data_IF_382324932238
#
_entry.id   IF_382324932238
#
_cell.length_a   1.000
_cell.length_b   1.000
_cell.length_c   1.000
_cell.angle_alpha   90.00
_cell.angle_beta   90.00
_cell.angle_gamma   90.00
#
_symmetry.space_group_name_H-M   'P 1'
#
loop_
_entity.id
_entity.type
_entity.pdbx_description
1 polymer ?
#
# COMPACT_ATOMS: atom_id res chain seq x y z
N UNK A 1 -21.73 -11.41 -7.26
CA UNK A 1 -20.23 -11.56 -7.37
C UNK A 1 -19.76 -12.60 -8.65
N UNK A 2 -18.93 -12.39 -9.74
CA UNK A 2 -18.15 -13.20 -10.29
C UNK A 2 -16.89 -13.70 -9.23
N UNK A 3 -16.98 -15.12 -9.05
CA UNK A 3 -15.55 -15.38 -8.64
C UNK A 3 -14.44 -16.07 -9.70
N UNK A 4 -13.79 -15.25 -9.73
CA UNK A 4 -12.55 -15.99 -10.01
C UNK A 4 -12.35 -17.02 -10.33
N UNK A 5 -12.19 -17.68 -11.40
CA UNK A 5 -11.54 -19.24 -11.64
C UNK A 5 -10.38 -19.23 -11.46
N UNK A 6 -9.10 -18.94 -11.81
CA UNK A 6 -7.82 -18.52 -11.59
C UNK A 6 -7.66 -18.46 -10.00
N UNK A 7 -8.54 -17.87 -9.22
CA UNK A 7 -7.81 -17.63 -7.92
C UNK A 7 -8.14 -19.23 -7.29
N UNK A 8 -9.60 -20.02 -7.02
CA UNK A 8 -10.52 -20.99 -7.29
C UNK A 8 -9.50 -21.83 -7.42
N UNK A 9 -9.17 -21.96 -8.81
CA UNK A 9 -8.45 -23.48 -9.17
C UNK A 9 -7.00 -23.31 -8.87
N UNK A 10 -6.55 -22.13 -7.74
CA UNK A 10 -4.89 -22.10 -7.22
C UNK A 10 -5.06 -22.48 -6.00
N UNK A 11 -6.13 -22.46 -5.48
CA UNK A 11 -6.53 -22.64 -4.11
C UNK A 11 -5.38 -23.57 -3.29
N UNK A 12 -5.42 -24.71 -4.07
CA UNK A 12 -5.05 -26.33 -3.45
C UNK A 12 -3.45 -25.83 -3.52
N UNK A 13 -2.93 -24.92 -4.39
CA UNK A 13 -1.82 -24.69 -4.27
C UNK A 13 -0.91 -23.57 -3.53
N UNK A 14 -1.76 -22.75 -2.68
CA UNK A 14 -1.38 -21.85 -2.00
C UNK A 14 -1.32 -22.13 -0.16
N UNK A 15 -0.12 -21.75 0.68
CA UNK A 15 -0.22 -22.28 1.69
C UNK A 15 -1.52 -21.89 2.64
N UNK A 16 -1.66 -22.50 4.05
CA UNK A 16 -3.08 -21.98 4.33
C UNK A 16 -2.55 -21.82 5.80
N UNK A 17 -2.91 -20.96 6.54
CA UNK A 17 -3.90 -19.71 6.46
C UNK A 17 -2.87 -18.90 5.62
N UNK A 18 -3.04 -18.09 4.27
CA UNK A 18 -2.66 -16.59 4.23
C UNK A 18 -3.74 -16.37 3.43
N UNK A 19 -2.71 -14.84 2.92
CA UNK A 19 -3.74 -13.70 2.51
C UNK A 19 -3.67 -13.83 1.00
N UNK A 20 -4.57 -13.78 0.29
CA UNK A 20 -4.38 -13.87 -1.45
C UNK A 20 -4.80 -12.48 -2.13
N UNK A 21 -4.22 -11.95 -2.72
CA UNK A 21 -4.14 -10.68 -3.98
C UNK A 21 -4.13 -11.13 -5.01
N UNK A 22 -5.01 -11.02 -5.77
CA UNK A 22 -5.24 -11.11 -7.44
C UNK A 22 -4.55 -9.95 -8.24
N UNK A 23 -3.03 -10.08 -8.41
CA UNK A 23 -2.35 -8.50 -9.27
C UNK A 23 -3.30 -7.42 -10.14
N UNK A 24 -3.90 -8.89 -11.02
CA UNK A 24 -4.79 -8.27 -12.38
C UNK A 24 -6.08 -6.95 -11.73
N UNK A 25 -6.74 -7.42 -10.60
CA UNK A 25 -7.56 -6.42 -10.17
C UNK A 25 -7.33 -5.96 -9.17
N UNK A 26 -6.18 -5.76 -8.33
CA UNK A 26 -5.51 -4.86 -8.01
C UNK A 26 -5.02 -3.38 -8.76
N UNK A 27 -4.42 -4.38 -10.09
CA UNK A 27 -3.89 -3.31 -10.92
C UNK A 27 -5.07 -2.42 -11.65
N UNK A 28 -5.84 -3.02 -11.81
CA UNK A 28 -7.52 -2.74 -12.44
C UNK A 28 -7.77 -1.54 -11.30
N UNK A 29 -8.04 -1.57 -10.43
CA UNK A 29 -8.44 0.01 -9.11
C UNK A 29 -7.17 0.78 -9.04
N UNK A 30 -5.92 0.34 -9.22
CA UNK A 30 -4.75 1.34 -9.33
C UNK A 30 -4.90 2.69 -10.39
N UNK A 31 -5.02 1.99 -12.00
CA UNK A 31 -5.35 2.16 -12.96
C UNK A 31 -6.37 3.32 -12.70
N UNK A 32 -7.69 3.15 -12.30
CA UNK A 32 -8.71 3.89 -12.12
C UNK A 32 -8.18 4.81 -11.19
N UNK A 33 -7.50 4.61 -10.07
CA UNK A 33 -6.91 5.71 -9.01
C UNK A 33 -6.03 6.72 -9.34
N UNK A 34 -5.14 6.59 -10.46
CA UNK A 34 -4.31 6.65 -11.61
C UNK A 34 -4.71 7.96 -12.30
N UNK A 35 -6.02 7.36 -12.90
CA UNK A 35 -6.68 8.46 -13.53
C UNK A 35 -7.77 9.62 -13.39
N UNK A 36 -7.78 9.59 -11.63
CA UNK A 36 -8.58 10.46 -10.88
C UNK A 36 -7.25 11.28 -10.31
N UNK A 37 -5.89 10.92 -10.56
CA UNK A 37 -4.73 12.08 -10.00
C UNK A 37 -4.46 12.83 -11.10
N UNK A 38 -4.35 12.13 -12.27
CA UNK A 38 -4.15 12.41 -13.55
C UNK A 38 -5.48 13.64 -13.87
N UNK A 39 -6.33 13.31 -13.78
CA UNK A 39 -7.68 14.18 -13.73
C UNK A 39 -7.94 15.42 -12.97
N UNK A 40 -7.04 15.82 -11.86
CA UNK A 40 -7.31 16.53 -10.69
C UNK A 40 -6.43 17.34 -9.88
N UNK A 41 -5.08 16.33 -10.69
CA UNK A 41 -3.62 16.94 -10.05
C UNK A 41 -4.00 16.96 -8.47
N UNK A 42 -4.56 15.97 -7.53
CA UNK A 42 -4.68 15.29 -6.33
C UNK A 42 -3.32 14.07 -6.63
N UNK A 43 -2.85 13.94 -5.03
CA UNK A 43 -1.57 12.64 -4.61
C UNK A 43 -2.58 11.70 -4.55
N UNK A 44 -2.41 10.81 -4.52
CA UNK A 44 -3.14 9.86 -3.67
C UNK A 44 -1.98 8.72 -3.00
N UNK A 45 -2.63 8.67 -1.78
CA UNK A 45 -1.27 7.89 -0.95
C UNK A 45 -2.18 6.62 -0.48
N UNK A 46 -1.35 5.25 -0.24
CA UNK A 46 -1.49 3.71 0.16
C UNK A 46 -1.94 3.67 1.64
N UNK A 47 -2.80 4.08 1.81
CA UNK A 47 -2.62 4.01 4.15
C UNK A 47 -2.43 2.72 4.13
N UNK A 48 -1.13 2.31 4.33
CA UNK A 48 -0.76 1.32 5.07
C UNK A 48 -1.90 0.52 6.49
N UNK A 49 -2.38 1.27 7.27
CA UNK A 49 -2.93 0.05 8.24
C UNK A 49 -4.39 -0.10 7.48
N UNK A 50 -4.42 0.24 6.35
CA UNK A 50 -5.99 -0.41 5.12
C UNK A 50 -4.99 -1.68 4.40
N UNK A 51 -3.82 -1.53 4.06
CA UNK A 51 -3.25 -2.33 3.20
C UNK A 51 -1.45 -2.58 2.82
N UNK A 52 -0.70 -3.53 3.23
CA UNK A 52 0.43 -3.54 3.72
C UNK A 52 0.59 -4.46 3.31
N UNK A 53 0.51 -5.15 2.28
CA UNK A 53 1.20 -6.24 1.38
C UNK A 53 2.37 -5.74 0.38
N UNK A 54 3.57 -5.55 1.19
CA UNK A 54 4.62 -5.14 0.61
C UNK A 54 4.73 -5.99 -0.75
N UNK A 55 5.00 -7.00 -1.00
CA UNK A 55 5.15 -8.17 -2.31
C UNK A 55 4.39 -7.06 -3.24
N UNK A 56 3.26 -6.35 -3.15
CA UNK A 56 2.84 -5.58 -3.99
C UNK A 56 3.17 -4.51 -4.45
N UNK A 57 4.23 -3.82 -2.85
CA UNK A 57 4.61 -2.54 -3.46
C UNK A 57 4.85 -1.78 -4.55
N UNK A 58 5.62 -2.98 -5.32
CA UNK A 58 6.01 -2.37 -6.39
C UNK A 58 5.25 -2.42 -7.87
N UNK A 59 4.20 -2.95 -7.44
CA UNK A 59 3.20 -2.62 -8.13
C UNK A 59 2.51 -1.47 -8.23
N UNK A 60 1.86 -1.28 -7.14
CA UNK A 60 1.44 -0.09 -6.05
C UNK A 60 1.69 1.60 -6.61
N UNK A 61 3.51 1.38 -6.32
CA UNK A 61 4.40 2.51 -6.36
C UNK A 61 4.41 3.28 -8.23
N UNK A 62 4.15 2.58 -9.27
CA UNK A 62 3.78 2.70 -10.63
C UNK A 62 2.57 3.81 -10.68
N UNK A 63 1.47 4.02 -9.86
CA UNK A 63 0.20 4.27 -9.54
C UNK A 63 0.20 5.65 -8.72
N UNK A 64 0.59 4.99 -7.73
CA UNK A 64 0.14 5.80 -6.26
C UNK A 64 1.56 6.76 -5.88
N UNK A 65 1.47 7.90 -5.52
CA UNK A 65 2.60 8.58 -5.40
C UNK A 65 3.73 8.69 -3.95
N UNK A 66 2.78 7.41 -3.17
CA UNK A 66 3.60 7.13 -1.49
C UNK A 66 2.56 6.21 -0.68
N UNK A 67 2.59 6.46 0.45
CA UNK A 67 2.15 6.45 1.53
C UNK A 67 1.51 7.19 2.80
N UNK A 68 0.85 6.48 3.31
CA UNK A 68 0.26 7.19 4.73
C UNK A 68 0.70 6.00 5.71
N UNK A 69 1.52 6.79 6.78
CA UNK A 69 2.04 5.97 8.01
C UNK A 69 1.27 6.13 9.33
N UNK A 70 0.87 5.22 10.20
CA UNK A 70 -0.09 5.78 11.00
C UNK A 70 1.32 5.97 12.12
N UNK A 71 2.57 5.50 12.48
CA UNK A 71 3.39 5.21 13.22
C UNK A 71 4.49 5.14 12.53
N UNK A 72 5.65 5.32 13.25
CA UNK A 72 7.43 4.77 12.79
C UNK A 72 7.47 3.46 12.17
N UNK A 73 6.96 2.05 12.20
CA UNK A 73 6.83 1.23 11.84
C UNK A 73 6.58 1.24 10.59
N UNK A 74 5.78 1.91 10.62
CA UNK A 74 4.44 1.86 8.80
C UNK A 74 5.52 3.21 7.93
N UNK A 75 6.20 3.99 8.79
CA UNK A 75 6.96 5.14 7.84
C UNK A 75 8.17 4.06 7.49
N UNK A 76 8.79 3.81 8.13
CA UNK A 76 10.25 2.74 7.82
C UNK A 76 9.48 1.84 6.93
N UNK A 77 8.81 1.04 6.92
CA UNK A 77 8.33 0.14 6.00
C UNK A 77 7.86 0.77 4.34
N UNK A 78 7.02 2.14 4.42
CA UNK A 78 6.99 2.63 3.96
C UNK A 78 8.25 3.24 2.84
N UNK A 79 9.23 3.64 3.60
CA UNK A 79 10.63 4.21 3.41
C UNK A 79 11.43 3.23 2.40
N UNK A 80 11.67 2.31 3.24
CA UNK A 80 12.36 0.95 2.52
C UNK A 80 11.91 -0.01 1.13
N UNK A 81 10.44 -0.19 1.88
CA UNK A 81 9.77 -0.97 0.12
C UNK A 81 9.07 -0.41 -0.43
N UNK A 82 8.27 0.90 -0.39
CA UNK A 82 7.75 1.84 -1.56
C UNK A 82 8.55 2.82 -1.88
N UNK A 83 8.48 3.61 -1.23
CA UNK A 83 9.70 4.89 -1.58
C UNK A 83 8.44 6.03 -2.02
N UNK A 84 9.24 6.93 -2.44
CA UNK A 84 7.48 8.06 -2.70
C UNK A 84 7.63 8.70 -1.74
N UNK A 85 6.46 9.57 -1.42
CA UNK A 85 5.92 10.30 -0.28
C UNK A 85 6.02 9.68 1.00
N UNK A 86 6.00 9.96 1.88
CA UNK A 86 5.87 9.32 2.80
C UNK A 86 4.89 10.25 3.95
N UNK A 87 3.75 10.27 4.52
CA UNK A 87 3.35 11.45 5.34
C UNK A 87 2.96 10.00 6.68
N UNK A 88 3.29 10.45 7.32
CA UNK A 88 2.87 10.07 8.97
C UNK A 88 2.21 11.22 9.93
N UNK A 89 0.74 10.16 10.07
CA UNK A 89 0.16 10.68 11.11
C UNK A 89 -0.33 10.03 11.94
N UNK A 90 -0.55 10.08 13.43
CA UNK A 90 -0.92 9.59 14.81
C UNK A 90 -1.73 10.62 15.28
N UNK A 91 -2.38 10.33 16.52
CA UNK A 91 -3.09 11.30 17.54
C UNK A 91 -2.30 11.36 18.35
N UNK A 92 -1.00 10.32 19.02
CA UNK A 92 0.19 10.76 19.68
C UNK A 92 1.36 10.34 19.28
N UNK A 93 2.38 10.62 19.43
CA UNK A 93 3.40 9.99 19.06
C UNK A 93 4.48 10.07 20.53
N UNK A 94 5.68 9.47 20.63
CA UNK A 94 6.97 9.72 21.71
C UNK A 94 7.55 10.29 21.22
N UNK A 95 8.48 11.19 22.25
CA UNK A 95 9.33 11.98 21.80
C UNK A 95 10.66 11.53 21.03
N UNK A 96 10.72 10.53 21.25
CA UNK A 96 12.16 9.58 20.43
C UNK A 96 11.32 9.50 19.13
N UNK A 97 10.21 9.02 18.94
CA UNK A 97 9.82 8.52 17.84
C UNK A 97 9.74 9.68 16.76
N UNK A 98 9.23 10.66 16.84
CA UNK A 98 9.47 11.94 16.69
C UNK A 98 10.99 12.12 15.72
N UNK A 99 11.85 12.28 16.34
CA UNK A 99 12.92 12.55 15.95
C UNK A 99 13.18 11.39 15.02
N UNK A 100 12.90 10.26 15.02
CA UNK A 100 13.44 9.14 14.17
C UNK A 100 12.44 9.42 12.81
N UNK A 101 11.15 9.81 12.47
CA UNK A 101 10.18 9.92 11.65
C UNK A 101 10.74 10.88 10.62
N UNK A 102 11.44 12.05 11.48
CA UNK A 102 11.78 13.21 10.53
C UNK A 102 13.37 12.98 9.55
N UNK A 103 13.92 11.90 10.29
CA UNK A 103 15.10 11.36 10.06
C UNK A 103 15.44 10.64 8.61
N UNK A 104 14.02 9.99 8.13
CA UNK A 104 13.66 9.05 7.28
C UNK A 104 13.55 10.10 6.25
#
# INVERSE_FOLDING_TARGET
>A
MKTNNLIVDSFDKLPSPSYVCEEKLLENNLKLLKRIQDETDVNILLALKGFALWSTFDLCKKYLKGCCASGLHEAILAKEEFGGEVHTYSAAFKDDEIDEIISI
#
